data_IF_019519952556
#
_entry.id   IF_019519952556
#
_cell.length_a   1.000
_cell.length_b   1.000
_cell.length_c   1.000
_cell.angle_alpha   90.00
_cell.angle_beta   90.00
_cell.angle_gamma   90.00
#
_symmetry.space_group_name_H-M   'P 1'
#
loop_
_entity.id
_entity.type
_entity.pdbx_description
1 polymer ?
#
# COMPACT_ATOMS: atom_id res chain seq x y z
N UNK A 1 -45.91 -4.33 13.72
CA UNK A 1 -45.58 -3.86 13.00
C UNK A 1 -44.07 -3.19 12.61
N UNK A 2 -42.89 -2.68 11.77
CA UNK A 2 -41.89 -2.13 11.79
C UNK A 2 -42.18 -1.02 10.89
N UNK A 3 -40.93 -0.54 11.02
CA UNK A 3 -40.61 0.62 10.18
C UNK A 3 -39.87 0.90 8.71
N UNK A 4 -39.48 -0.92 8.44
CA UNK A 4 -38.49 -1.33 7.47
C UNK A 4 -39.64 -1.84 6.25
N UNK A 5 -38.87 -1.46 4.98
CA UNK A 5 -39.11 -1.65 3.73
C UNK A 5 -38.70 -2.99 3.41
N UNK A 6 -39.44 -3.82 2.48
CA UNK A 6 -41.21 -3.74 2.23
C UNK A 6 -41.75 -4.27 3.11
N UNK A 7 -43.24 -3.39 3.69
CA UNK A 7 -43.92 -3.57 4.98
C UNK A 7 -43.97 -5.13 4.76
N UNK A 8 -44.01 -5.95 4.02
CA UNK A 8 -44.34 -7.66 4.50
C UNK A 8 -43.20 -8.37 4.63
N UNK A 9 -41.75 -7.61 4.75
CA UNK A 9 -40.52 -8.09 5.28
C UNK A 9 -40.81 -9.11 6.46
N UNK A 10 -40.37 -10.80 6.48
CA UNK A 10 -40.18 -11.42 7.47
C UNK A 10 -39.38 -11.05 8.38
N UNK A 11 -40.00 -9.93 8.93
CA UNK A 11 -38.44 -9.69 10.79
C UNK A 11 -39.09 -10.28 12.04
N UNK A 12 -38.39 -10.99 12.48
CA UNK A 12 -38.70 -11.79 13.40
C UNK A 12 -39.30 -11.37 14.83
N UNK A 13 -40.30 -12.12 15.06
CA UNK A 13 -41.61 -11.79 16.20
C UNK A 13 -41.41 -10.70 17.55
N UNK A 14 -39.64 -11.01 18.03
CA UNK A 14 -39.16 -10.26 18.86
C UNK A 14 -38.98 -9.15 18.71
N UNK A 15 -38.95 -8.42 17.40
CA UNK A 15 -38.77 -6.72 16.96
C UNK A 15 -39.15 -5.45 17.91
N UNK A 16 -38.33 -5.40 18.88
CA UNK A 16 -38.91 -4.01 19.30
C UNK A 16 -37.98 -2.90 18.90
N UNK A 17 -38.88 -1.43 19.26
CA UNK A 17 -38.18 -0.17 19.37
C UNK A 17 -36.83 0.10 19.92
N UNK A 18 -36.28 0.90 19.70
CA UNK A 18 -34.86 1.58 20.40
C UNK A 18 -35.23 2.20 21.24
N UNK A 19 -34.76 1.71 22.70
CA UNK A 19 -34.89 1.99 23.51
C UNK A 19 -33.62 3.72 24.18
N UNK A 20 -32.91 3.86 23.58
CA UNK A 20 -32.23 4.91 23.70
C UNK A 20 -32.47 5.83 22.47
N UNK A 21 -32.39 7.40 22.43
CA UNK A 21 -32.59 8.02 21.35
C UNK A 21 -31.10 8.06 20.15
N UNK A 22 -31.34 8.35 19.24
CA UNK A 22 -30.42 8.25 18.43
C UNK A 22 -28.76 9.01 19.06
N UNK A 23 -29.00 10.21 19.14
CA UNK A 23 -27.89 10.59 19.83
C UNK A 23 -26.99 10.11 21.23
N UNK A 24 -27.92 9.03 21.83
CA UNK A 24 -27.57 8.19 22.66
C UNK A 24 -26.23 7.35 22.61
N UNK A 25 -27.01 6.71 21.44
CA UNK A 25 -26.59 5.58 20.76
C UNK A 25 -25.44 5.42 20.04
N UNK A 26 -25.37 7.27 19.50
CA UNK A 26 -24.21 7.62 18.32
C UNK A 26 -22.85 8.17 19.32
N UNK A 27 -23.36 8.85 20.59
CA UNK A 27 -22.13 8.83 21.63
C UNK A 27 -21.79 7.84 22.28
N UNK A 28 -22.41 6.63 22.47
CA UNK A 28 -22.21 5.49 22.98
C UNK A 28 -20.86 4.68 21.70
N UNK A 29 -21.13 4.74 20.63
CA UNK A 29 -20.50 4.51 19.42
C UNK A 29 -19.20 5.91 19.28
N UNK A 30 -19.09 6.75 19.45
CA UNK A 30 -18.02 7.72 19.12
C UNK A 30 -17.26 7.64 20.18
N UNK A 31 -17.29 7.16 21.67
CA UNK A 31 -16.64 7.40 22.67
C UNK A 31 -16.06 5.63 22.64
N UNK A 32 -16.49 4.40 22.23
CA UNK A 32 -16.26 3.36 22.47
C UNK A 32 -15.41 3.39 21.07
N UNK A 33 -15.30 3.72 19.92
CA UNK A 33 -14.47 4.37 18.45
C UNK A 33 -13.17 4.57 19.46
N UNK A 34 -13.18 5.92 20.14
CA UNK A 34 -12.08 6.69 20.46
C UNK A 34 -11.56 5.86 21.64
N UNK A 35 -12.14 5.08 22.04
CA UNK A 35 -11.38 4.24 23.45
C UNK A 35 -10.51 3.07 22.71
N UNK A 36 -11.16 2.22 21.84
CA UNK A 36 -10.06 1.50 20.92
C UNK A 36 -9.08 2.22 20.38
N UNK A 37 -9.23 3.39 19.49
CA UNK A 37 -8.35 4.45 18.92
C UNK A 37 -7.09 5.09 19.87
N UNK A 38 -7.46 5.18 21.49
CA UNK A 38 -6.54 6.38 22.23
C UNK A 38 -5.59 4.11 22.76
N UNK A 39 -6.31 2.91 22.99
CA UNK A 39 -6.08 1.54 23.16
C UNK A 39 -4.66 1.03 22.46
N UNK A 40 -4.99 1.03 20.88
CA UNK A 40 -4.17 0.97 20.02
C UNK A 40 -2.81 1.92 19.85
N UNK A 41 -2.52 3.47 19.90
CA UNK A 41 -2.04 4.03 19.93
C UNK A 41 -1.10 4.30 21.59
N UNK A 42 -1.66 3.33 22.75
CA UNK A 42 -0.65 2.99 23.77
C UNK A 42 0.16 1.88 23.67
N UNK A 43 -0.86 1.26 22.43
CA UNK A 43 -0.24 -0.62 22.29
C UNK A 43 1.43 -0.71 21.27
N UNK A 44 0.91 0.48 20.46
CA UNK A 44 1.98 0.59 19.68
C UNK A 44 3.21 1.63 19.58
N UNK A 45 4.31 0.06 19.30
CA UNK A 45 5.64 1.01 20.36
C UNK A 45 6.28 2.15 19.48
N UNK A 46 5.87 2.18 18.35
CA UNK A 46 6.06 3.48 17.21
C UNK A 46 5.07 4.18 16.75
N UNK A 47 5.13 5.46 16.67
CA UNK A 47 4.13 6.00 15.95
C UNK A 47 4.50 6.25 14.40
N UNK A 48 3.66 6.58 13.05
CA UNK A 48 3.87 6.55 12.02
C UNK A 48 4.58 7.87 11.76
N UNK A 49 5.92 7.93 11.14
CA UNK A 49 6.31 9.43 10.74
C UNK A 49 5.38 9.52 9.72
N UNK A 50 4.94 10.67 9.31
CA UNK A 50 4.80 11.71 8.33
C UNK A 50 3.32 11.33 7.49
N UNK A 51 2.50 9.88 8.03
CA UNK A 51 1.42 9.61 7.00
C UNK A 51 0.49 9.41 8.14
N UNK A 52 0.19 9.99 9.18
CA UNK A 52 -0.82 9.54 10.69
C UNK A 52 -1.98 9.26 10.68
N UNK A 53 -2.75 10.30 9.05
CA UNK A 53 -4.23 9.91 9.12
C UNK A 53 -4.44 8.72 8.55
N UNK A 54 -3.54 8.11 7.47
CA UNK A 54 -3.78 6.76 6.78
C UNK A 54 -3.80 5.55 7.93
N UNK A 55 -3.13 5.64 8.86
CA UNK A 55 -2.88 4.50 9.51
C UNK A 55 -4.27 4.41 10.55
N UNK A 56 -5.18 5.79 10.65
CA UNK A 56 -6.20 6.18 11.43
C UNK A 56 -6.97 5.85 10.50
N UNK A 57 -7.15 5.87 9.33
CA UNK A 57 -8.23 5.42 8.62
C UNK A 57 -8.61 3.44 8.91
N UNK A 58 -7.16 3.33 8.09
CA UNK A 58 -7.07 1.57 8.60
C UNK A 58 -7.34 1.27 9.83
N UNK A 59 -7.00 1.95 10.92
CA UNK A 59 -7.33 1.36 12.14
C UNK A 59 -8.94 1.39 12.58
N UNK A 60 -9.61 2.75 11.98
CA UNK A 60 -10.50 3.29 12.19
C UNK A 60 -11.53 1.90 11.53
N UNK A 61 -11.53 1.24 10.23
CA UNK A 61 -12.02 0.38 9.46
C UNK A 61 -11.90 -1.11 10.08
N UNK A 62 -10.75 -1.11 10.09
CA UNK A 62 -10.62 -2.10 11.44
C UNK A 62 -11.47 -2.15 12.84
N UNK A 63 -11.64 -1.90 13.23
CA UNK A 63 -12.72 -1.15 14.39
C UNK A 63 -13.60 -1.40 14.09
N UNK A 64 -14.18 -0.80 13.05
CA UNK A 64 -15.34 -1.25 12.73
C UNK A 64 -16.14 -2.06 11.99
N UNK A 65 -15.34 -2.96 10.67
CA UNK A 65 -15.35 -4.26 10.55
C UNK A 65 -15.47 -5.51 11.28
N UNK A 66 -14.27 -5.13 12.33
CA UNK A 66 -14.14 -6.37 13.87
C UNK A 66 -15.16 -6.49 14.67
N UNK A 67 -15.78 -5.29 14.76
CA UNK A 67 -16.38 -5.12 16.22
C UNK A 67 -18.24 -4.45 15.79
N UNK A 68 -18.15 -3.49 15.11
CA UNK A 68 -19.46 -3.06 14.65
C UNK A 68 -20.01 -4.15 13.69
N UNK A 69 -19.31 -4.06 12.39
CA UNK A 69 -19.97 -5.50 11.56
C UNK A 69 -19.82 -6.64 12.41
N UNK A 70 -18.24 -7.13 13.26
CA UNK A 70 -18.65 -8.60 14.01
C UNK A 70 -20.27 -8.64 15.01
N UNK A 71 -20.62 -7.22 15.42
CA UNK A 71 -21.62 -7.62 16.54
C UNK A 71 -22.80 -7.93 15.65
N UNK A 72 -23.14 -7.17 14.15
CA UNK A 72 -24.43 -7.60 13.54
C UNK A 72 -24.10 -9.41 13.06
N UNK A 73 -22.78 -9.82 12.87
CA UNK A 73 -22.38 -10.94 12.16
C UNK A 73 -22.76 -11.92 13.14
N UNK A 74 -22.49 -11.38 14.19
CA UNK A 74 -22.65 -12.37 15.15
C UNK A 74 -24.19 -12.28 16.39
N UNK A 75 -25.03 -11.17 16.22
CA UNK A 75 -26.02 -11.13 16.81
C UNK A 75 -27.27 -10.90 16.35
N UNK A 76 -27.11 -11.29 14.78
CA UNK A 76 -28.21 -10.91 13.48
C UNK A 76 -29.16 -11.70 13.61
N UNK A 77 -29.75 -12.92 14.55
CA UNK A 77 -30.80 -13.82 14.97
C UNK A 77 -31.53 -12.64 16.13
N UNK A 78 -30.77 -12.48 17.13
CA UNK A 78 -31.83 -11.45 18.51
C UNK A 78 -31.43 -10.38 18.29
N UNK A 79 -30.93 -9.47 17.22
CA UNK A 79 -30.65 -8.02 17.26
C UNK A 79 -32.02 -7.38 16.80
N UNK A 80 -33.20 -7.97 16.63
CA UNK A 80 -34.28 -7.11 16.62
C UNK A 80 -34.78 -6.36 17.87
N UNK A 81 -34.62 -7.50 18.67
CA UNK A 81 -35.30 -7.09 20.02
C UNK A 81 -34.09 -6.96 20.77
N UNK A 82 -33.08 -6.86 20.93
CA UNK A 82 -31.62 -6.43 21.55
C UNK A 82 -31.69 -5.21 21.68
N UNK A 83 -31.21 -4.23 23.13
CA UNK A 83 -31.17 -2.94 23.40
C UNK A 83 -29.84 -2.48 23.28
N UNK A 84 -29.10 -3.40 23.41
CA UNK A 84 -27.21 -3.08 23.11
C UNK A 84 -27.49 -1.85 22.13
N UNK A 85 -26.58 -1.00 22.59
CA UNK A 85 -26.32 0.18 21.34
C UNK A 85 -26.08 -0.12 20.03
N UNK A 86 -24.94 -1.06 19.77
CA UNK A 86 -24.83 -1.76 18.99
C UNK A 86 -25.93 -2.08 17.99
N UNK A 87 -26.64 -2.91 18.49
CA UNK A 87 -27.99 -3.66 17.98
C UNK A 87 -29.04 -2.65 17.79
N UNK A 88 -29.14 -1.49 18.32
CA UNK A 88 -29.81 0.03 18.20
C UNK A 88 -29.38 0.88 17.02
N UNK A 89 -28.50 1.00 16.87
CA UNK A 89 -27.47 1.28 15.89
C UNK A 89 -27.81 0.75 14.50
N UNK A 90 -27.46 -0.52 14.82
CA UNK A 90 -27.94 -1.48 13.75
C UNK A 90 -29.16 -1.57 13.14
N UNK A 91 -30.18 -1.38 14.12
CA UNK A 91 -31.62 -1.15 14.16
C UNK A 91 -32.13 0.17 13.41
N UNK A 92 -31.35 1.33 13.46
CA UNK A 92 -31.32 2.55 13.44
C UNK A 92 -30.71 2.85 11.31
N UNK A 93 -29.57 2.38 11.14
CA UNK A 93 -28.87 2.02 9.88
C UNK A 93 -29.76 0.98 8.86
N UNK A 94 -30.05 -0.09 9.30
CA UNK A 94 -31.24 -0.63 8.70
C UNK A 94 -32.62 0.23 8.31
N UNK A 95 -32.55 1.28 8.97
CA UNK A 95 -33.77 2.16 8.00
C UNK A 95 -33.12 2.69 6.63
N UNK A 96 -32.01 3.22 6.24
CA UNK A 96 -31.39 3.19 5.32
C UNK A 96 -31.22 1.83 4.36
N UNK A 97 -31.19 1.11 4.54
CA UNK A 97 -31.10 -0.64 3.71
C UNK A 97 -31.75 -1.62 4.96
N UNK A 98 -33.11 -1.90 4.79
CA UNK A 98 -33.67 -3.40 5.60
C UNK A 98 -33.38 -4.57 5.78
N UNK A 99 -31.79 -5.15 4.77
CA UNK A 99 -31.76 -6.04 4.16
C UNK A 99 -30.76 -6.24 5.09
N UNK A 100 -30.12 -5.42 6.36
CA UNK A 100 -29.29 -6.09 7.45
C UNK A 100 -30.77 -6.60 8.84
N UNK A 101 -31.93 -6.36 8.13
CA UNK A 101 -33.03 -7.16 9.40
C UNK A 101 -33.70 -8.09 8.78
N UNK A 102 -33.58 -7.90 6.73
CA UNK A 102 -34.45 -9.15 6.38
C UNK A 102 -33.69 -9.96 5.73
N UNK A 103 -33.07 -11.08 6.36
CA UNK A 103 -32.37 -12.01 6.45
C UNK A 103 -31.31 -12.27 4.97
N UNK A 104 -31.23 -11.31 4.23
CA UNK A 104 -30.52 -11.16 3.33
C UNK A 104 -29.39 -11.22 2.81
N UNK A 105 -28.83 -12.78 1.71
CA UNK A 105 -27.81 -13.44 1.91
C UNK A 105 -26.60 -12.96 1.73
N UNK A 106 -26.74 -11.76 0.86
CA UNK A 106 -25.53 -11.40 0.49
C UNK A 106 -25.13 -10.24 1.51
N UNK A 107 -25.96 -9.28 2.41
CA UNK A 107 -25.62 -8.49 3.05
C UNK A 107 -24.74 -9.24 4.34
N UNK A 108 -25.48 -10.95 4.43
CA UNK A 108 -24.87 -11.77 5.46
C UNK A 108 -23.51 -12.04 5.22
N UNK A 109 -23.03 -12.15 3.91
CA UNK A 109 -21.60 -12.81 3.14
C UNK A 109 -20.83 -11.16 2.82
N UNK A 110 -21.24 -10.98 2.15
CA UNK A 110 -20.21 -9.45 2.21
C UNK A 110 -19.65 -8.89 3.83
N UNK A 111 -20.90 -9.31 5.42
CA UNK A 111 -20.31 -8.62 5.88
C UNK A 111 -19.60 -9.84 6.82
N UNK A 112 -19.82 -10.83 7.02
CA UNK A 112 -18.87 -11.63 7.22
C UNK A 112 -17.61 -12.01 6.47
N UNK A 113 -17.50 -11.89 5.12
CA UNK A 113 -15.88 -11.64 4.64
C UNK A 113 -15.44 -10.11 5.29
N UNK A 114 -15.99 -8.84 5.49
CA UNK A 114 -15.48 -8.08 6.27
C UNK A 114 -14.71 -8.53 7.57
N UNK A 115 -15.62 -8.89 8.00
CA UNK A 115 -15.06 -9.07 9.66
C UNK A 115 -13.86 -9.71 9.57
N UNK A 116 -14.05 -11.61 9.12
CA UNK A 116 -12.98 -12.59 8.75
C UNK A 116 -11.70 -12.12 7.79
N UNK A 117 -12.18 -11.38 6.80
CA UNK A 117 -11.02 -10.85 6.07
C UNK A 117 -10.69 -9.34 6.01
N UNK A 118 -11.20 -8.59 6.11
CA UNK A 118 -11.39 -7.23 5.40
C UNK A 118 -10.91 -6.50 6.87
N UNK A 119 -11.49 -6.28 7.82
CA UNK A 119 -10.76 -6.08 8.99
C UNK A 119 -9.57 -6.35 9.54
N UNK A 120 -9.29 -7.57 9.32
CA UNK A 120 -7.63 -8.27 9.66
C UNK A 120 -6.46 -7.59 8.90
N UNK A 121 -6.62 -7.36 7.76
CA UNK A 121 -6.45 -6.47 6.37
C UNK A 121 -6.21 -5.47 7.00
N UNK A 122 -7.28 -4.38 7.15
CA UNK A 122 -7.17 -3.62 7.49
C UNK A 122 -6.01 -2.85 8.79
N UNK A 123 -6.24 -4.07 10.19
CA UNK A 123 -5.23 -3.81 10.61
C UNK A 123 -3.57 -3.96 10.48
N UNK A 124 -3.40 -5.08 9.64
CA UNK A 124 -2.21 -5.71 9.47
C UNK A 124 -1.69 -4.13 8.61
N UNK A 125 -2.63 -4.24 7.84
CA UNK A 125 -1.96 -2.42 6.97
C UNK A 125 -1.61 -1.88 7.48
N UNK A 126 -2.50 -1.22 8.93
CA UNK A 126 -2.26 0.31 10.16
C UNK A 126 -0.90 -0.56 10.53
N UNK A 127 -0.85 -1.58 10.89
CA UNK A 127 0.25 -2.20 11.77
C UNK A 127 1.81 -1.86 10.58
N UNK A 128 1.51 -2.09 9.07
CA UNK A 128 2.51 -1.96 8.74
C UNK A 128 3.27 -0.34 8.25
N UNK A 129 1.98 0.15 8.12
CA UNK A 129 2.24 1.69 8.00
C UNK A 129 3.20 2.34 9.63
N UNK A 130 2.37 1.74 10.10
CA UNK A 130 3.23 2.46 11.60
C UNK A 130 5.01 1.72 11.92
N UNK A 131 4.99 0.88 11.24
CA UNK A 131 6.39 -0.01 11.04
C UNK A 131 7.00 0.79 9.55
N UNK A 132 6.73 1.65 9.01
CA UNK A 132 7.49 2.10 7.75
C UNK A 132 7.98 1.06 6.75
N UNK A 133 7.15 0.12 6.17
CA UNK A 133 7.42 -1.34 5.94
C UNK A 133 6.61 -0.83 4.46
N UNK A 134 7.59 -1.54 3.31
CA UNK A 134 6.92 -1.34 2.13
C UNK A 134 6.19 -1.86 1.71
N UNK A 135 5.72 -3.15 2.65
CA UNK A 135 4.34 -4.15 2.44
C UNK A 135 3.20 -3.50 2.48
N UNK A 136 3.28 -2.43 3.02
CA UNK A 136 2.05 -1.28 3.46
C UNK A 136 1.48 -1.14 2.12
N UNK A 137 2.09 -0.91 1.01
CA UNK A 137 1.66 -0.74 -0.30
C UNK A 137 0.72 -1.77 -0.92
N UNK A 138 1.20 -3.12 -0.94
CA UNK A 138 0.44 -4.21 -1.51
C UNK A 138 -0.81 -4.78 -0.91
N UNK A 139 -0.24 -4.62 0.84
CA UNK A 139 -1.54 -5.14 1.61
C UNK A 139 -2.60 -3.74 1.56
N UNK A 140 -2.42 -2.26 1.71
CA UNK A 140 -2.90 -1.02 1.09
C UNK A 140 -4.10 -1.57 -0.15
N UNK A 141 -3.14 -1.58 -0.99
CA UNK A 141 -3.71 -2.10 -2.49
C UNK A 141 -5.14 -3.22 -2.56
N UNK A 142 -4.60 -4.46 -1.52
CA UNK A 142 -5.86 -5.11 -1.59
C UNK A 142 -7.13 -5.08 -0.95
N UNK A 143 -6.69 -4.44 0.58
CA UNK A 143 -7.49 -3.63 1.30
C UNK A 143 -8.76 -2.41 0.76
N UNK A 144 -7.88 -1.44 0.08
CA UNK A 144 -8.92 -0.65 -1.02
C UNK A 144 -9.56 -1.05 -2.09
N UNK A 145 -9.00 -2.11 -2.65
CA UNK A 145 -9.65 -2.57 -3.90
C UNK A 145 -10.97 -3.56 -3.21
N UNK A 146 -10.66 -4.34 -2.27
CA UNK A 146 -11.90 -4.94 -1.20
C UNK A 146 -13.07 -3.72 -1.34
N UNK A 147 -12.73 -2.71 -0.21
CA UNK A 147 -13.79 -2.21 0.01
C UNK A 147 -14.27 -1.25 -1.69
N UNK A 148 -13.80 -1.10 -2.24
CA UNK A 148 -14.37 -0.52 -3.70
C UNK A 148 -15.09 -1.51 -4.25
N UNK A 149 -14.63 -2.71 -4.23
CA UNK A 149 -15.77 -4.19 -4.86
C UNK A 149 -16.56 -3.80 -3.79
N UNK A 150 -16.12 -4.22 -2.77
CA UNK A 150 -17.81 -4.08 -1.24
C UNK A 150 -18.72 -3.26 -2.07
N UNK A 151 -18.64 -2.03 -1.63
CA UNK A 151 -19.42 -1.23 -1.66
C UNK A 151 -20.34 -1.28 -3.51
N UNK A 152 -19.26 -1.40 -4.24
CA UNK A 152 -19.73 -1.14 -5.39
C UNK A 152 -20.75 -2.51 -5.36
N UNK A 153 -20.50 -3.87 -5.08
CA UNK A 153 -22.22 -4.81 -4.93
C UNK A 153 -22.94 -4.35 -3.89
N UNK A 154 -22.77 -4.03 -3.30
CA UNK A 154 -23.68 -3.94 -1.78
C UNK A 154 -24.91 -2.29 -2.75
N UNK A 155 -24.23 -1.20 -3.75
CA UNK A 155 -25.12 -0.51 -4.06
C UNK A 155 -25.95 -1.64 -5.41
N UNK A 156 -25.12 -2.21 -6.38
CA UNK A 156 -25.51 -2.47 -7.22
C UNK A 156 -26.42 -3.71 -7.22
N UNK A 157 -26.68 -4.37 -5.85
CA UNK A 157 -27.07 -5.54 -5.57
C UNK A 157 -28.86 -5.12 -4.85
N UNK A 158 -28.80 -3.70 -4.34
CA UNK A 158 -29.60 -3.06 -4.04
C UNK A 158 -30.42 -2.45 -5.21
N UNK A 159 -30.20 -1.65 -6.04
CA UNK A 159 -30.02 -0.82 -7.01
C UNK A 159 -30.74 -2.37 -8.39
N UNK A 160 -30.55 -3.36 -8.31
CA UNK A 160 -30.85 -4.68 -8.94
C UNK A 160 -32.43 -5.00 -8.64
N UNK A 161 -32.57 -4.63 -7.06
CA UNK A 161 -33.48 -5.30 -6.38
C UNK A 161 -34.55 -4.34 -6.60
N UNK A 162 -34.09 -2.95 -6.42
CA UNK A 162 -35.16 -1.27 -7.15
C UNK A 162 -35.51 -1.78 -8.29
N UNK A 163 -35.04 -1.88 -9.35
CA UNK A 163 -35.27 -1.76 -10.36
C UNK A 163 -35.90 -2.64 -11.35
N UNK A 164 -35.06 -4.04 -10.84
CA UNK A 164 -35.40 -5.48 -11.48
C UNK A 164 -36.50 -6.21 -11.14
N UNK A 165 -36.91 -5.72 -9.27
CA UNK A 165 -38.07 -6.57 -9.06
C UNK A 165 -38.79 -5.21 -8.02
N UNK A 166 -38.55 -4.15 -8.17
CA UNK A 166 -39.42 -3.24 -7.51
C UNK A 166 -39.52 -3.37 -5.98
N UNK A 167 -38.12 -4.36 -5.16
CA UNK A 167 -38.17 -4.05 -3.88
C UNK A 167 -37.36 -2.87 -3.47
N UNK A 168 -38.14 -1.71 -2.69
CA UNK A 168 -37.61 -1.24 -1.98
C UNK A 168 -37.05 -1.34 -0.52
N UNK A 169 -35.67 -0.90 -0.19
CA UNK A 169 -35.24 -1.38 1.13
C UNK A 169 -35.18 -0.46 1.89
N UNK A 170 -34.70 1.00 1.29
CA UNK A 170 -35.05 2.33 1.87
C UNK A 170 -35.83 3.32 2.57
N UNK A 171 -36.19 3.86 2.91
CA UNK A 171 -37.09 4.54 3.90
C UNK A 171 -37.14 5.32 2.73
N UNK A 172 -38.65 6.04 2.75
CA UNK A 172 -38.63 6.87 1.33
C UNK A 172 -38.12 8.29 1.84
N UNK A 173 -38.29 8.57 2.89
CA UNK A 173 -37.26 9.92 3.67
C UNK A 173 -35.90 10.26 3.08
N UNK A 174 -35.50 11.82 2.37
CA UNK A 174 -34.07 11.67 1.77
C UNK A 174 -33.13 11.57 2.74
N UNK A 175 -32.96 11.64 4.00
CA UNK A 175 -32.32 11.21 5.07
C UNK A 175 -32.07 10.01 5.29
N UNK A 176 -32.73 8.98 4.83
CA UNK A 176 -32.26 7.48 4.77
C UNK A 176 -31.40 7.02 3.43
N UNK A 177 -32.11 7.37 2.65
CA UNK A 177 -31.34 7.07 1.24
C UNK A 177 -29.93 8.19 1.24
N UNK A 178 -29.77 9.33 0.80
CA UNK A 178 -28.90 9.91 0.54
C UNK A 178 -27.86 10.40 1.98
N UNK A 179 -28.11 10.48 3.32
CA UNK A 179 -27.59 10.49 4.50
C UNK A 179 -26.55 9.09 4.83
N UNK A 180 -27.65 8.65 5.22
CA UNK A 180 -27.39 7.27 5.54
C UNK A 180 -26.70 5.98 4.32
N UNK A 181 -27.73 5.67 3.40
CA UNK A 181 -27.67 4.74 2.63
C UNK A 181 -26.25 5.23 1.62
N UNK A 182 -26.37 6.23 1.32
CA UNK A 182 -25.27 7.03 0.20
C UNK A 182 -23.78 7.73 1.25
N UNK A 183 -24.46 8.25 1.94
CA UNK A 183 -23.23 8.80 2.76
C UNK A 183 -22.41 8.62 3.64
N UNK A 184 -23.22 7.44 4.65
CA UNK A 184 -22.39 6.56 5.33
C UNK A 184 -21.35 6.16 4.54
N UNK A 185 -21.94 5.27 3.48
CA UNK A 185 -20.24 4.26 2.53
C UNK A 185 -19.72 5.17 1.83
N UNK A 186 -20.25 6.62 1.07
CA UNK A 186 -19.31 7.34 0.46
C UNK A 186 -17.50 7.28 0.97
N UNK A 187 -17.32 7.19 2.39
CA UNK A 187 -15.72 7.36 2.72
C UNK A 187 -15.19 6.03 2.04
N UNK A 188 -15.51 4.99 2.01
CA UNK A 188 -15.00 3.55 1.74
C UNK A 188 -15.20 3.56 0.29
N UNK A 189 -15.75 4.61 -0.39
CA UNK A 189 -15.74 4.98 -1.94
C UNK A 189 -14.53 5.77 -2.48
N UNK A 190 -14.47 7.05 -1.63
CA UNK A 190 -13.33 8.14 -1.80
C UNK A 190 -12.24 7.78 -1.41
N UNK A 191 -11.96 7.40 -0.21
CA UNK A 191 -10.39 7.14 0.84
C UNK A 191 -9.39 6.02 -0.08
N UNK A 192 -10.76 4.68 -0.20
CA UNK A 192 -9.85 3.50 -0.77
C UNK A 192 -9.66 3.81 -2.09
N UNK A 193 -10.15 4.63 -2.88
CA UNK A 193 -9.78 5.29 -4.26
C UNK A 193 -8.42 6.38 -4.17
N UNK A 194 -8.67 6.86 -3.57
CA UNK A 194 -7.57 7.90 -3.20
C UNK A 194 -6.25 7.08 -2.93
N UNK A 195 -6.61 5.76 -2.00
CA UNK A 195 -4.95 5.51 -1.15
C UNK A 195 -4.98 4.41 -1.80
N UNK A 196 -5.60 3.82 -3.14
CA UNK A 196 -6.14 2.90 -4.17
C UNK A 196 -4.29 3.56 -5.18
N UNK A 197 -4.70 4.53 -5.81
CA UNK A 197 -3.79 5.46 -6.97
C UNK A 197 -2.70 6.11 -6.26
N UNK A 198 -2.67 6.21 -4.86
CA UNK A 198 -1.05 6.64 -4.16
C UNK A 198 -0.56 5.57 -4.50
N UNK A 199 -1.04 4.24 -4.04
CA UNK A 199 -0.09 2.60 -3.67
C UNK A 199 0.39 2.19 -4.83
N UNK A 200 -0.63 2.60 -5.93
CA UNK A 200 -0.27 2.21 -7.52
C UNK A 200 0.77 3.05 -8.27
N UNK A 201 0.85 4.24 -7.93
CA UNK A 201 1.91 4.88 -8.18
C UNK A 201 3.10 4.89 -7.51
N UNK A 202 3.15 4.48 -6.28
CA UNK A 202 4.26 4.49 -5.34
C UNK A 202 5.40 3.43 -5.45
N UNK A 203 4.29 2.00 -6.10
CA UNK A 203 4.81 0.88 -6.83
C UNK A 203 5.33 0.90 -8.16
N UNK A 204 4.56 1.70 -9.15
CA UNK A 204 5.45 1.86 -10.32
C UNK A 204 6.81 2.67 -10.12
N UNK A 205 6.74 3.91 -9.71
CA UNK A 205 7.88 4.69 -9.05
C UNK A 205 9.37 3.24 -8.30
N UNK A 206 8.91 2.62 -7.49
CA UNK A 206 9.92 1.84 -7.25
C UNK A 206 10.19 0.82 -8.21
N UNK A 207 9.22 0.45 -9.04
CA UNK A 207 9.83 -0.43 -10.08
C UNK A 207 10.64 0.51 -11.38
N UNK A 208 10.49 1.44 -11.24
CA UNK A 208 11.10 2.41 -12.09
C UNK A 208 12.34 2.55 -11.80
N UNK A 209 12.45 3.36 -10.37
CA UNK A 209 14.17 3.08 -9.51
C UNK A 209 14.70 2.33 -9.95
N UNK A 210 14.07 0.72 -9.24
CA UNK A 210 15.17 -0.85 -9.43
C UNK A 210 15.45 -0.83 -10.99
N UNK A 211 14.84 -0.49 -12.00
CA UNK A 211 15.28 -1.07 -13.37
C UNK A 211 16.22 -0.02 -13.48
N UNK A 212 16.22 1.31 -13.35
CA UNK A 212 17.19 2.21 -13.12
C UNK A 212 18.49 1.30 -12.95
N UNK A 213 18.22 1.49 -11.01
CA UNK A 213 19.62 0.39 -10.21
C UNK A 213 20.09 -0.33 -11.18
N UNK A 214 19.63 -1.36 -11.82
CA UNK A 214 20.01 -2.36 -12.08
C UNK A 214 21.31 -2.20 -13.75
N UNK A 215 20.43 -1.21 -14.34
CA UNK A 215 21.44 -0.78 -15.51
C UNK A 215 22.28 -0.32 -15.04
N UNK A 216 22.49 0.97 -13.80
CA UNK A 216 23.46 1.38 -13.18
C UNK A 216 24.84 0.00 -12.92
N UNK A 217 23.97 -0.68 -11.86
CA UNK A 217 24.60 -2.09 -11.37
C UNK A 217 25.55 -3.04 -12.49
N UNK A 218 24.61 -2.99 -13.86
CA UNK A 218 25.60 -3.75 -14.57
C UNK A 218 26.49 -2.63 -15.54
N UNK A 219 26.32 -1.50 -15.98
CA UNK A 219 27.45 -0.31 -16.04
C UNK A 219 28.71 -0.76 -15.17
N UNK A 220 28.33 -0.48 -14.13
CA UNK A 220 29.55 -0.17 -13.07
C UNK A 220 30.22 -2.26 -13.14
N UNK A 221 29.49 -2.69 -12.92
CA UNK A 221 30.27 -4.54 -13.08
C UNK A 221 31.42 -4.32 -14.67
N UNK A 222 30.65 -3.73 -15.54
CA UNK A 222 31.16 -3.64 -17.16
C UNK A 222 32.44 -3.21 -16.85
N UNK A 223 32.28 -2.14 -16.14
CA UNK A 223 33.74 -0.61 -15.98
C UNK A 223 34.70 -1.15 -15.13
N UNK A 224 34.30 -2.01 -14.05
CA UNK A 224 35.29 -3.02 -13.37
C UNK A 224 35.50 -3.89 -13.94
N UNK A 225 34.91 -4.24 -14.38
CA UNK A 225 35.87 -5.63 -15.65
C UNK A 225 36.82 -5.27 -16.62
N UNK A 226 36.44 -4.19 -16.78
CA UNK A 226 37.27 -3.80 -18.07
C UNK A 226 38.56 -3.28 -17.30
N UNK A 227 38.24 -2.15 -15.67
CA UNK A 227 39.61 -2.04 -15.47
C UNK A 227 40.41 -2.89 -14.73
N UNK A 228 40.01 -4.05 -14.55
CA UNK A 228 40.95 -5.23 -14.41
C UNK A 228 41.45 -6.09 -14.87
N UNK A 229 41.01 -6.12 -16.26
CA UNK A 229 41.95 -6.30 -17.49
C UNK A 229 42.73 -5.35 -17.69
N UNK A 230 42.54 -4.38 -18.21
CA UNK A 230 43.66 -2.86 -18.23
C UNK A 230 44.87 -3.48 -17.22
N UNK A 231 44.44 -3.54 -16.13
CA UNK A 231 45.31 -3.73 -14.74
C UNK A 231 46.19 -4.60 -15.00
N UNK A 232 45.45 -5.79 -15.31
CA UNK A 232 46.56 -7.20 -15.21
C UNK A 232 47.46 -6.84 -16.63
N UNK A 233 46.98 -6.60 -17.54
CA UNK A 233 47.77 -6.22 -19.13
C UNK A 233 48.83 -5.20 -18.35
N UNK A 234 48.82 -4.17 -18.16
CA UNK A 234 49.83 -2.77 -17.67
C UNK A 234 50.79 -3.55 -16.52
N UNK A 235 50.57 -4.60 -15.48
CA UNK A 235 51.46 -5.30 -14.91
C UNK A 235 52.22 -5.95 -14.90
N UNK A 236 51.69 -7.11 -16.31
CA UNK A 236 52.53 -8.08 -17.21
C UNK A 236 53.50 -7.27 -18.27
N UNK A 237 52.98 -5.87 -18.71
CA UNK A 237 53.69 -4.88 -19.55
C UNK A 237 55.20 -4.94 -18.38
N UNK A 238 54.94 -4.14 -17.30
CA UNK A 238 55.70 -3.96 -16.72
C UNK A 238 56.60 -4.59 -16.34
N UNK A 239 56.00 -6.53 -15.43
CA UNK A 239 57.22 -7.40 -15.70
C UNK A 239 58.05 -7.94 -16.83
N UNK A 240 57.59 -7.68 -17.70
CA UNK A 240 58.18 -7.96 -19.11
C UNK A 240 59.42 -7.07 -19.55
N UNK A 241 59.14 -5.94 -18.97
CA UNK A 241 60.13 -4.74 -19.47
C UNK A 241 60.95 -4.79 -18.26
N UNK A 242 60.85 -5.03 -17.21
CA UNK A 242 61.69 -5.40 -16.13
C UNK A 242 63.01 -6.54 -16.31
N UNK A 243 61.99 -7.87 -16.48
CA UNK A 243 62.90 -8.63 -16.83
C UNK A 243 63.80 -8.96 -18.38
N UNK A 244 63.24 -8.04 -19.27
CA UNK A 244 64.29 -7.62 -19.84
C UNK A 244 65.09 -6.57 -19.91
N UNK A 245 65.02 -5.66 -19.01
CA UNK A 245 66.42 -4.55 -18.55
C UNK A 245 66.89 -5.56 -17.75
N UNK A 246 66.64 -6.71 -16.82
CA UNK A 246 67.82 -7.59 -16.31
C UNK A 246 68.41 -8.38 -17.33
N UNK A 247 67.73 -9.07 -18.65
CA UNK A 247 68.61 -9.73 -18.90
C UNK A 247 69.58 -8.64 -19.95
N UNK A 248 69.29 -7.20 -20.41
CA UNK A 248 70.28 -6.46 -20.75
C UNK A 248 71.44 -6.11 -20.44
N UNK A 249 71.67 -5.95 -19.01
CA UNK A 249 72.24 -6.05 -17.65
C UNK A 249 73.22 -7.29 -17.76
N UNK A 250 72.78 -8.19 -17.75
CA UNK A 250 73.13 -9.51 -17.29
C UNK A 250 74.15 -9.68 -18.98
N UNK A 251 73.91 -8.90 -19.70
CA UNK A 251 74.59 -9.79 -20.89
C UNK A 251 76.04 -8.55 -21.05
N UNK A 252 75.67 -7.04 -20.70
CA UNK A 252 76.36 -6.13 -20.29
C UNK A 252 77.77 -6.03 -19.83
N UNK A 253 77.07 -6.94 -18.58
CA UNK A 253 78.20 -7.64 -17.63
C UNK A 253 79.17 -9.02 -18.13
N UNK A 254 78.23 -9.68 -18.78
CA UNK A 254 78.93 -10.63 -19.42
C UNK A 254 79.99 -10.64 -20.62
N UNK A 255 79.54 -9.45 -21.17
CA UNK A 255 80.13 -8.34 -22.33
C UNK A 255 81.42 -7.55 -21.95
N UNK A 256 81.14 -7.33 -20.65
CA UNK A 256 82.45 -6.52 -20.27
C UNK A 256 83.53 -7.16 -19.84
N UNK A 257 83.18 -8.79 -19.47
CA UNK A 257 83.90 -9.71 -18.87
C UNK A 257 84.84 -10.36 -19.93
N UNK A 258 84.50 -10.12 -21.03
CA UNK A 258 84.54 -10.63 -22.28
C UNK A 258 85.76 -9.77 -22.79
N UNK A 259 86.22 -8.31 -22.55
CA UNK A 259 86.99 -7.80 -23.11
C UNK A 259 88.41 -7.32 -22.20
N UNK A 260 88.80 -8.45 -21.56
CA UNK A 260 89.79 -8.49 -20.86
C UNK A 260 90.81 -9.46 -21.52
N UNK A 261 91.80 -9.11 -22.27
CA UNK A 261 92.88 -10.69 -22.81
C UNK A 261 93.83 -10.50 -21.44
N UNK A 262 94.11 -10.97 -20.55
CA UNK A 262 94.90 -11.27 -19.47
C UNK A 262 94.99 -12.97 -19.52
N UNK A 263 95.89 -13.66 -20.18
CA UNK A 263 95.78 -15.22 -19.93
C UNK A 263 96.98 -14.49 -18.25
N UNK A 264 96.94 -15.67 -17.31
CA UNK A 264 97.57 -16.15 -16.39
C UNK A 264 96.59 -16.94 -15.20
N UNK A 265 95.71 -17.89 -15.46
CA UNK A 265 96.95 -19.37 -14.97
C UNK A 265 97.09 -19.35 -13.28
N UNK A 266 96.02 -19.60 -12.71
CA UNK A 266 96.57 -21.09 -11.56
C UNK A 266 95.17 -21.96 -11.07
N UNK A 267 95.19 -23.30 -10.86
CA UNK A 267 94.51 -24.08 -9.92
C UNK A 267 94.10 -23.88 -8.85
N UNK A 268 92.73 -23.66 -8.54
CA UNK A 268 92.56 -24.42 -7.21
C UNK A 268 91.49 -25.63 -6.81
N UNK A 269 91.41 -26.89 -7.19
CA UNK A 269 90.37 -27.64 -6.96
C UNK A 269 90.35 -27.64 -4.80
N UNK A 270 88.84 -27.57 -4.71
CA UNK A 270 88.79 -28.11 -3.50
C UNK A 270 87.28 -27.63 -3.20
N UNK A 271 86.02 -28.27 -2.85
CA UNK A 271 85.82 -29.24 -2.59
C UNK A 271 84.30 -29.53 -2.66
N UNK A 272 83.78 -30.80 -2.35
CA UNK A 272 82.56 -31.40 -2.61
C UNK A 272 81.78 -31.35 -1.64
N UNK A 273 80.36 -30.95 -1.48
CA UNK A 273 79.87 -31.28 -0.66
C UNK A 273 78.04 -31.77 -1.55
N UNK A 274 77.46 -32.89 -0.94
CA UNK A 274 76.31 -33.31 -1.90
C UNK A 274 75.40 -33.45 -0.86
N UNK A 275 74.62 -32.14 -1.81
CA UNK A 275 73.11 -32.76 -1.24
C UNK A 275 71.97 -33.21 -1.99
N UNK A 276 71.75 -34.51 -1.93
CA UNK A 276 70.50 -35.02 -2.58
C UNK A 276 69.29 -34.29 -2.29
N UNK A 277 67.82 -34.15 -3.07
CA UNK A 277 66.65 -34.05 -3.01
C UNK A 277 66.02 -33.43 -1.29
N UNK A 278 65.21 -32.65 -1.66
CA UNK A 278 64.04 -32.30 -1.18
C UNK A 278 62.85 -31.67 -1.58
N UNK A 279 61.73 -32.36 -2.58
CA UNK A 279 60.57 -31.71 -3.22
C UNK A 279 59.70 -31.29 -2.48
N UNK A 280 59.76 -29.98 -1.93
CA UNK A 280 58.68 -29.25 -1.43
C UNK A 280 57.30 -28.67 -2.11
N UNK A 281 56.60 -29.68 -2.37
CA UNK A 281 55.59 -29.69 -3.50
C UNK A 281 54.54 -28.46 -2.11
N UNK A 282 54.21 -27.22 -2.88
CA UNK A 282 53.77 -26.21 -1.85
C UNK A 282 52.36 -26.32 -2.72
N UNK A 283 51.18 -26.89 -2.15
CA UNK A 283 50.03 -27.01 -2.78
C UNK A 283 49.84 -25.62 -2.69
N UNK A 284 49.75 -24.79 -3.84
CA UNK A 284 48.57 -23.64 -4.10
C UNK A 284 47.09 -23.78 -3.60
N UNK A 285 46.71 -24.50 -3.39
CA UNK A 285 44.80 -24.84 -3.24
C UNK A 285 45.04 -24.71 -2.07
N UNK A 286 45.87 -24.62 -0.82
CA UNK A 286 45.26 -24.60 0.86
C UNK A 286 45.00 -22.75 1.04
N UNK A 287 46.40 -21.65 0.19
CA UNK A 287 45.86 -20.70 0.45
C UNK A 287 45.14 -20.09 -0.01
N UNK A 288 44.11 -20.56 -1.48
CA UNK A 288 42.95 -20.20 -2.10
C UNK A 288 41.98 -20.60 -1.29
N UNK A 289 42.09 -21.12 -0.64
CA UNK A 289 40.52 -21.64 0.65
C UNK A 289 40.71 -20.42 1.61
N UNK A 290 41.89 -20.18 2.82
CA UNK A 290 41.76 -19.42 3.37
C UNK A 290 41.68 -18.42 2.96
N UNK A 291 41.94 -17.68 1.86
CA UNK A 291 41.29 -16.20 1.33
C UNK A 291 40.15 -16.31 0.92
N UNK A 292 39.20 -17.34 0.51
CA UNK A 292 37.96 -17.26 0.16
C UNK A 292 37.28 -17.19 1.52
N UNK A 293 37.65 -17.96 2.70
CA UNK A 293 37.32 -18.23 4.07
C UNK A 293 36.95 -16.56 4.57
N UNK A 294 38.15 -16.09 4.67
CA UNK A 294 38.22 -14.44 5.22
C UNK A 294 37.29 -13.87 4.40
N UNK A 295 37.14 -13.75 3.07
CA UNK A 295 36.65 -12.97 1.73
C UNK A 295 34.46 -12.71 2.65
N UNK A 296 34.01 -14.19 2.57
CA UNK A 296 32.79 -14.68 2.88
C UNK A 296 32.90 -14.63 4.35
N UNK A 297 33.34 -14.07 5.52
CA UNK A 297 33.19 -13.32 6.58
C UNK A 297 32.92 -11.65 6.95
N UNK A 298 33.99 -11.08 5.77
CA UNK A 298 33.78 -10.01 5.63
C UNK A 298 32.74 -9.56 4.77
N UNK A 299 31.79 -10.11 3.95
CA UNK A 299 30.74 -9.94 3.48
C UNK A 299 29.38 -10.24 4.33
N UNK A 300 29.73 -11.03 5.46
CA UNK A 300 28.76 -11.16 6.33
C UNK A 300 28.17 -10.19 6.79
N UNK A 301 28.88 -9.83 7.38
CA UNK A 301 29.26 -8.33 8.46
C UNK A 301 29.17 -7.29 7.47
N UNK A 302 28.75 -6.67 6.77
CA UNK A 302 28.60 -5.60 5.58
C UNK A 302 27.42 -5.45 5.49
N UNK A 303 26.65 -5.99 5.42
CA UNK A 303 25.04 -5.74 5.37
C UNK A 303 24.17 -5.84 6.02
N UNK A 304 24.62 -5.03 7.39
CA UNK A 304 23.66 -4.35 8.25
C UNK A 304 23.94 -2.66 9.01
N UNK A 305 24.66 -2.12 7.65
CA UNK A 305 25.10 -0.81 8.42
C UNK A 305 25.56 0.30 6.80
N UNK A 306 25.67 -0.40 5.66
CA UNK A 306 26.31 1.10 4.93
C UNK A 306 25.12 1.27 3.54
N UNK A 307 23.91 1.42 3.98
CA UNK A 307 22.90 2.04 2.86
C UNK A 307 22.93 3.81 2.31
N UNK A 308 23.61 4.44 2.71
CA UNK A 308 23.84 5.93 2.63
C UNK A 308 25.40 7.15 2.19
N UNK A 309 26.23 6.17 2.06
CA UNK A 309 27.52 6.80 1.11
C UNK A 309 27.70 6.74 -0.17
N UNK A 310 27.07 6.00 -0.66
CA UNK A 310 27.86 5.50 -2.42
C UNK A 310 26.86 6.30 -3.38
N UNK A 311 25.78 6.91 -3.15
CA UNK A 311 24.88 7.54 -4.23
C UNK A 311 26.05 8.71 -5.12
N UNK A 312 26.72 9.86 -4.25
CA UNK A 312 27.42 11.11 -4.61
C UNK A 312 28.72 10.26 -5.75
N UNK A 313 28.91 9.30 -6.04
CA UNK A 313 29.98 9.06 -6.97
C UNK A 313 29.18 8.62 -8.06
N UNK A 314 28.33 7.79 -8.22
CA UNK A 314 27.35 7.45 -9.15
C UNK A 314 26.71 8.80 -9.68
N UNK A 315 26.08 9.83 -8.97
CA UNK A 315 25.24 11.08 -9.68
C UNK A 315 26.61 11.54 -10.20
N UNK A 316 27.62 11.99 -9.81
CA UNK A 316 28.64 13.01 -10.40
C UNK A 316 29.00 12.19 -11.59
N UNK A 317 29.02 11.34 -12.05
CA UNK A 317 29.62 10.10 -13.05
C UNK A 317 28.66 10.74 -14.06
N UNK A 318 27.32 10.26 -14.05
CA UNK A 318 25.77 10.76 -15.01
C UNK A 318 25.74 12.24 -15.18
N UNK A 319 26.05 12.98 -14.71
CA UNK A 319 25.63 14.34 -14.66
C UNK A 319 26.89 14.49 -15.73
N UNK A 320 28.53 14.22 -15.62
CA UNK A 320 29.39 14.59 -16.53
C UNK A 320 29.66 14.24 -17.64
N UNK A 321 28.53 12.67 -17.62
CA UNK A 321 28.65 12.15 -19.29
C UNK A 321 26.99 12.60 -19.91
N UNK A 322 26.27 12.73 -19.46
CA UNK A 322 25.37 13.55 -20.01
C UNK A 322 24.11 14.44 -19.77
N UNK A 323 24.98 15.61 -19.01
CA UNK A 323 24.41 17.20 -18.73
C UNK A 323 24.73 18.02 -20.19
N UNK A 324 24.33 17.89 -21.30
CA UNK A 324 24.64 19.08 -22.12
C UNK A 324 23.78 19.11 -23.24
N UNK A 325 22.52 19.23 -22.90
CA UNK A 325 21.50 19.93 -24.18
C UNK A 325 20.63 20.92 -23.11
N UNK A 326 20.95 22.30 -23.71
CA UNK A 326 19.88 23.18 -23.25
C UNK A 326 19.28 24.17 -23.63
N UNK A 327 18.25 25.11 -22.83
CA UNK A 327 17.71 26.05 -23.53
C UNK A 327 16.60 25.83 -22.55
N UNK A 328 15.50 27.16 -21.95
CA UNK A 328 15.79 28.35 -21.80
C UNK A 328 15.39 29.14 -20.59
N UNK A 329 15.78 30.26 -20.52
CA UNK A 329 15.80 31.38 -19.49
C UNK A 329 14.46 31.54 -19.17
N UNK A 330 13.75 32.25 -17.83
CA UNK A 330 13.34 32.95 -17.69
C UNK A 330 13.62 33.18 -16.00
N UNK A 331 14.29 34.24 -15.81
CA UNK A 331 14.53 34.38 -13.97
C UNK A 331 13.45 35.34 -13.19
N UNK A 332 14.10 35.07 -11.96
CA UNK A 332 13.95 36.08 -11.13
C UNK A 332 14.45 35.76 -9.72
N UNK A 333 15.06 36.80 -9.61
CA UNK A 333 16.34 36.91 -8.40
C UNK A 333 15.27 37.42 -6.91
N UNK A 334 15.09 36.95 -6.10
CA UNK A 334 15.09 37.44 -4.71
C UNK A 334 15.41 36.71 -3.67
N UNK A 335 15.80 36.55 -2.90
CA UNK A 335 17.08 37.01 -1.65
C UNK A 335 15.99 36.82 -0.38
N UNK A 336 16.79 35.67 0.45
CA UNK A 336 16.32 35.72 1.86
C UNK A 336 15.87 36.88 2.72
N UNK A 337 15.37 37.48 3.43
CA UNK A 337 15.57 38.14 4.91
C UNK A 337 14.37 37.86 5.67
N UNK A 338 14.86 37.20 7.11
CA UNK A 338 13.92 37.64 7.69
C UNK A 338 13.84 39.09 7.97
N UNK A 339 12.26 39.24 8.71
CA UNK A 339 12.16 40.11 10.04
C UNK A 339 10.57 40.36 10.07
N UNK A 340 9.69 39.68 11.12
CA UNK A 340 8.98 40.62 12.11
C UNK A 340 9.01 41.66 13.16
N UNK A 341 7.92 42.36 13.73
CA UNK A 341 7.17 42.72 13.37
C UNK A 341 6.80 44.14 13.26
N UNK A 342 6.11 44.84 13.11
CA UNK A 342 5.10 46.23 14.27
C UNK A 342 3.84 46.27 14.05
N UNK A 343 3.17 47.03 14.71
CA UNK A 343 1.60 47.11 15.77
C UNK A 343 1.06 49.07 14.48
N UNK A 344 -0.13 48.24 14.86
CA UNK A 344 -1.26 49.66 14.89
C UNK A 344 -1.44 50.35 13.66
N UNK A 345 -2.14 50.58 13.26
CA UNK A 345 -3.42 51.25 14.05
C UNK A 345 -5.01 51.77 12.72
N UNK A 346 -5.66 51.81 13.55
CA UNK A 346 -7.67 52.72 13.34
C UNK A 346 -7.13 53.21 11.64
N UNK A 347 -8.29 53.79 11.12
CA UNK A 347 -9.67 53.66 11.55
C UNK A 347 -10.51 53.73 10.64
N UNK A 348 -11.77 53.71 10.70
CA UNK A 348 -12.63 54.14 10.35
C UNK A 348 -13.93 53.70 8.91
N UNK A 349 -14.99 53.03 9.78
CA UNK A 349 -16.49 53.43 9.72
C UNK A 349 -16.84 53.53 7.95
N UNK A 350 -17.63 52.92 7.58
CA UNK A 350 -18.72 53.48 7.48
C UNK A 350 -20.10 52.18 7.22
N UNK A 351 -21.55 53.00 7.24
CA UNK A 351 -22.44 51.98 7.89
C UNK A 351 -23.30 52.31 6.22
N UNK A 352 -24.27 51.33 6.11
CA UNK A 352 -25.58 51.76 5.63
C UNK A 352 -26.40 50.47 5.34
N UNK A 353 -27.09 50.28 6.23
CA UNK A 353 -28.39 49.62 6.11
C UNK A 353 -29.22 49.54 4.96
N UNK A 354 -30.35 48.74 4.66
CA UNK A 354 -31.63 49.25 4.71
C UNK A 354 -32.55 47.68 3.88
N UNK A 355 -32.97 46.76 4.28
CA UNK A 355 -34.18 45.92 3.81
C UNK A 355 -35.64 46.90 4.29
N UNK A 356 -36.84 46.45 3.77
CA UNK A 356 -37.72 45.45 3.31
C UNK A 356 -38.66 45.63 2.64
N UNK A 357 -39.09 44.72 1.08
CA UNK A 357 -40.62 44.40 1.26
C UNK A 357 -41.15 43.20 0.06
N UNK A 358 -42.07 42.36 0.36
CA UNK A 358 -42.74 41.28 -0.14
C UNK A 358 -44.24 41.99 -0.20
N UNK A 359 -45.18 41.85 -0.49
CA UNK A 359 -45.79 40.60 -1.27
C UNK A 359 -46.92 40.51 -2.37
N UNK A 360 -47.19 39.25 -2.78
CA UNK A 360 -48.30 38.93 -3.40
C UNK A 360 -48.56 37.63 -4.45
N UNK A 361 -49.39 37.03 -3.72
CA UNK A 361 -50.79 36.04 -4.42
C UNK A 361 -50.37 35.79 -5.87
N UNK A 362 -50.59 34.30 -6.55
CA UNK A 362 -52.24 33.92 -6.47
C UNK A 362 -52.00 32.48 -7.20
N UNK A 363 -52.63 31.47 -6.46
CA UNK A 363 -53.59 31.06 -7.25
C UNK A 363 -53.78 29.39 -8.41
N UNK A 364 -53.68 28.31 -8.76
CA UNK A 364 -53.76 27.53 -9.78
C UNK A 364 -53.51 26.10 -9.53
N UNK A 365 -55.01 25.43 -9.16
CA UNK A 365 -55.05 24.00 -9.40
C UNK A 365 -55.00 23.14 -10.73
N UNK A 366 -54.32 21.93 -10.45
CA UNK A 366 -55.05 20.71 -10.71
C UNK A 366 -55.40 20.44 -11.93
N UNK A 367 -54.44 19.27 -13.03
CA UNK A 367 -55.61 18.54 -14.05
C UNK A 367 -55.28 16.80 -13.66
N UNK A 368 -55.67 16.31 -13.83
CA UNK A 368 -55.34 14.48 -13.49
C UNK A 368 -55.68 13.95 -14.56
N UNK A 369 -54.98 13.01 -15.62
CA UNK A 369 -55.62 11.97 -16.37
C UNK A 369 -55.35 10.69 -15.99
N UNK A 370 -56.67 10.41 -16.33
CA UNK A 370 -56.93 9.07 -15.92
C UNK A 370 -56.61 7.96 -17.44
N UNK A 371 -55.95 6.99 -17.78
CA UNK A 371 -55.85 6.18 -18.49
C UNK A 371 -56.45 4.91 -18.49
N UNK A 372 -57.64 4.60 -18.87
CA UNK A 372 -58.51 3.21 -18.96
C UNK A 372 -57.96 2.71 -20.26
N UNK A 373 -57.21 1.79 -20.82
CA UNK A 373 -57.95 0.71 -21.99
C UNK A 373 -57.17 -0.78 -21.18
N UNK A 374 -58.11 -1.66 -21.27
CA UNK A 374 -57.92 -3.02 -21.09
C UNK A 374 -57.76 -3.93 -22.36
N UNK A 375 -57.02 -4.66 -22.18
CA UNK A 375 -56.95 -5.95 -23.07
C UNK A 375 -55.79 -7.42 -22.32
N UNK A 376 -55.93 -8.13 -22.03
CA UNK A 376 -57.41 -9.29 -22.32
C UNK A 376 -56.17 -10.51 -23.29
N UNK A 377 -55.97 -11.17 -22.76
CA UNK A 377 -55.54 -12.27 -23.36
C UNK A 377 -55.39 -13.84 -22.47
N UNK A 378 -56.08 -14.82 -22.73
CA UNK A 378 -56.62 -16.13 -21.90
C UNK A 378 -55.29 -16.67 -21.25
N UNK A 379 -55.69 -17.70 -20.42
CA UNK A 379 -54.88 -18.93 -19.77
C UNK A 379 -55.35 -19.91 -20.99
N UNK A 380 -53.97 -21.12 -20.92
CA UNK A 380 -54.10 -22.22 -21.50
C UNK A 380 -52.76 -22.81 -20.36
N UNK A 381 -53.57 -23.99 -19.57
CA UNK A 381 -52.73 -24.52 -18.79
C UNK A 381 -51.96 -25.55 -19.09
N UNK A 382 -51.46 -26.15 -17.87
CA UNK A 382 -51.25 -27.88 -18.15
C UNK A 382 -50.97 -28.25 -16.94
N UNK A 383 -51.65 -29.22 -16.35
CA UNK A 383 -51.63 -29.56 -15.04
C UNK A 383 -51.50 -31.91 -15.59
N UNK A 384 -50.57 -32.59 -14.77
CA UNK A 384 -50.39 -33.60 -14.38
C UNK A 384 -50.80 -34.61 -15.48
N UNK A 385 -49.29 -35.26 -15.15
CA UNK A 385 -49.62 -37.00 -15.67
C UNK A 385 -48.20 -37.33 -14.69
N UNK A 386 -48.73 -38.10 -13.48
CA UNK A 386 -49.12 -39.17 -12.57
C UNK A 386 -48.00 -40.78 -12.81
N UNK A 387 -48.30 -41.08 -11.72
CA UNK A 387 -47.86 -42.70 -11.24
C UNK A 387 -46.29 -42.51 -11.21
N UNK A 388 -45.94 -43.53 -10.04
CA UNK A 388 -46.53 -44.78 -9.12
C UNK A 388 -45.54 -44.59 -8.36
N UNK A 389 -46.33 -45.44 -7.15
CA UNK A 389 -46.07 -46.68 -5.99
C UNK A 389 -44.66 -47.07 -6.24
N UNK A 390 -44.09 -46.88 -4.66
CA UNK A 390 -44.61 -47.89 -3.09
C UNK A 390 -43.76 -47.65 -2.23
N UNK A 391 -44.73 -47.99 -1.09
CA UNK A 391 -44.18 -48.23 0.30
C UNK A 391 -42.95 -48.79 1.10
N UNK A 392 -42.35 -47.80 2.03
CA UNK A 392 -42.55 -49.16 3.53
C UNK A 392 -42.90 -48.06 4.36
N UNK A 393 -43.56 -48.81 5.45
CA UNK A 393 -43.74 -48.12 7.08
C UNK A 393 -44.75 -47.58 7.45
#
# INVERSE_FOLDING_TARGET
>A
MHPYLPPGAVIHEQYQDNADPLWSSGAKLGGWILTFLVLYSLLLPKRPRGETWKFWWFLLCSTLHLLFEGWFVWHRSSMVGDQFFLSQLWKEYALSDSRYLTNDTFVLCIEAITVFLWGPLCLLTAFLIARDSHWRHPMQLIACVAHLYGVALYYSTSLYDEYGKGLYHSRPEPVYYWLYYVGFNAPWVIIPAILLWQSVLAIKSAFASAKELDVARSVASKVRMELNSDLKESFAAALAQSSAQLASLALNIAGSASDNPNKNGENNERGKERVEDDQVEVNEDDKAKEVKMNVLSEQENKDDESGKSDYSAVESFIANKYGKKGKGKKGIQRSNQKEQPKQNANQSQNQNQKTPKSPSHEHGTTESIVIHKDNGYEENGMKTAKSRNQSTG
#
